data_IF_918613209930
#
_entry.id   IF_918613209930
#
_cell.length_a   1.000
_cell.length_b   1.000
_cell.length_c   1.000
_cell.angle_alpha   90.00
_cell.angle_beta   90.00
_cell.angle_gamma   90.00
#
_symmetry.space_group_name_H-M   'P 1'
#
loop_
_entity.id
_entity.type
_entity.pdbx_description
1 polymer ?
#
# COMPACT_ATOMS: atom_id res chain seq x y z
N UNK A 1 20.31 -18.46 -40.89
CA UNK A 1 19.82 -17.83 -41.82
C UNK A 1 20.40 -16.17 -41.89
N UNK A 2 20.95 -15.66 -42.56
CA UNK A 2 21.27 -14.46 -42.13
C UNK A 2 20.29 -13.69 -43.37
N UNK A 3 19.90 -12.52 -42.70
CA UNK A 3 18.88 -11.64 -42.97
C UNK A 3 19.87 -10.20 -43.48
N UNK A 4 20.72 -9.96 -44.07
CA UNK A 4 21.40 -8.77 -44.92
C UNK A 4 20.09 -7.62 -45.08
N UNK A 5 19.81 -7.54 -43.63
CA UNK A 5 19.24 -6.04 -44.44
C UNK A 5 19.98 -5.07 -44.89
N UNK A 6 20.18 -5.05 -46.64
CA UNK A 6 20.66 -4.06 -47.12
C UNK A 6 19.84 -2.89 -46.78
N UNK A 7 21.21 -2.13 -46.29
CA UNK A 7 20.99 -0.59 -46.21
C UNK A 7 20.52 0.23 -46.87
N UNK A 8 19.50 0.14 -47.43
CA UNK A 8 18.91 1.08 -48.79
C UNK A 8 18.91 2.77 -48.02
N UNK A 9 20.02 3.44 -48.03
CA UNK A 9 20.21 4.56 -47.54
C UNK A 9 19.97 5.34 -49.09
N UNK A 10 18.72 6.25 -49.15
CA UNK A 10 18.40 6.79 -50.25
C UNK A 10 19.93 7.52 -51.05
N UNK A 11 19.65 6.78 -52.33
CA UNK A 11 21.00 7.59 -53.08
C UNK A 11 20.38 9.11 -53.58
N UNK A 12 21.41 9.73 -52.88
CA UNK A 12 21.54 11.14 -53.05
C UNK A 12 21.63 11.47 -54.46
N UNK A 13 21.71 10.96 -54.97
CA UNK A 13 21.83 11.38 -56.90
C UNK A 13 20.59 11.31 -57.52
N UNK A 14 18.93 10.27 -56.80
CA UNK A 14 18.24 10.46 -57.35
C UNK A 14 16.67 11.73 -56.54
N UNK A 15 17.69 12.74 -55.92
CA UNK A 15 16.81 13.50 -55.72
C UNK A 15 17.14 14.90 -56.17
N UNK A 16 16.03 15.08 -57.74
CA UNK A 16 15.65 15.75 -58.10
C UNK A 16 15.46 17.45 -56.94
N UNK A 17 15.24 18.39 -57.35
CA UNK A 17 15.39 19.80 -56.87
C UNK A 17 13.69 19.19 -56.22
N UNK A 18 13.21 19.15 -57.21
CA UNK A 18 11.46 18.82 -56.40
C UNK A 18 10.96 17.88 -55.33
N UNK A 19 11.88 17.09 -55.24
CA UNK A 19 11.63 16.06 -54.33
C UNK A 19 12.03 16.14 -52.69
N UNK A 20 13.32 17.04 -52.80
CA UNK A 20 13.40 17.49 -51.64
C UNK A 20 12.18 18.65 -51.05
N UNK A 21 12.33 19.40 -52.15
CA UNK A 21 11.50 20.18 -51.65
C UNK A 21 9.87 19.73 -51.52
N UNK A 22 9.40 18.88 -51.71
CA UNK A 22 8.06 17.97 -51.43
C UNK A 22 8.53 17.45 -50.33
N UNK A 23 9.54 16.44 -49.57
CA UNK A 23 9.87 15.85 -48.43
C UNK A 23 9.62 17.07 -47.62
N UNK A 24 10.75 17.93 -47.65
CA UNK A 24 10.63 19.22 -46.88
C UNK A 24 9.26 20.25 -46.33
N UNK A 25 8.56 19.78 -47.13
CA UNK A 25 6.89 20.52 -47.10
C UNK A 25 6.27 20.03 -46.14
N UNK A 26 6.64 18.27 -46.39
CA UNK A 26 6.14 17.13 -45.68
C UNK A 26 6.43 17.09 -44.42
N UNK A 27 7.77 17.41 -44.21
CA UNK A 27 8.05 17.21 -42.84
C UNK A 27 8.36 18.36 -41.61
N UNK A 28 8.34 20.05 -42.44
CA UNK A 28 7.98 20.75 -41.31
C UNK A 28 7.26 22.03 -41.79
N UNK A 29 7.27 22.52 -40.85
CA UNK A 29 5.52 23.24 -41.06
C UNK A 29 6.21 24.82 -41.49
N UNK A 30 7.44 25.27 -41.51
CA UNK A 30 8.34 26.34 -41.89
C UNK A 30 9.55 26.18 -42.44
N UNK A 31 10.22 26.34 -43.35
CA UNK A 31 11.60 26.38 -44.11
C UNK A 31 12.17 27.90 -44.31
N UNK A 32 13.72 27.43 -44.13
CA UNK A 32 13.91 29.00 -44.12
C UNK A 32 15.41 28.54 -44.78
N UNK A 33 15.87 29.51 -45.59
CA UNK A 33 17.10 29.09 -46.25
C UNK A 33 17.69 31.23 -46.53
N UNK A 34 18.48 31.32 -45.55
CA UNK A 34 19.71 32.33 -45.31
C UNK A 34 21.12 32.35 -45.72
N UNK A 35 20.97 33.44 -46.94
CA UNK A 35 22.31 33.89 -47.29
C UNK A 35 22.82 35.21 -46.84
N UNK A 36 23.71 35.01 -45.97
CA UNK A 36 24.31 35.63 -44.96
C UNK A 36 25.70 36.57 -45.84
N UNK A 37 25.90 36.58 -46.83
CA UNK A 37 26.49 37.11 -47.82
C UNK A 37 25.68 38.78 -48.04
N UNK A 38 24.58 38.44 -48.36
CA UNK A 38 23.35 39.48 -48.59
C UNK A 38 22.43 39.82 -47.77
N UNK A 39 22.45 38.53 -46.36
CA UNK A 39 21.33 39.11 -45.84
C UNK A 39 19.71 38.81 -46.01
N UNK A 40 19.68 37.92 -47.58
CA UNK A 40 18.37 37.56 -47.85
C UNK A 40 18.24 36.17 -47.18
N UNK A 41 17.10 35.84 -47.09
CA UNK A 41 16.06 35.19 -46.56
C UNK A 41 15.05 34.75 -47.06
N UNK A 42 15.20 33.48 -47.89
CA UNK A 42 13.82 32.69 -48.26
C UNK A 42 12.96 32.14 -47.13
N UNK A 43 11.61 32.18 -47.40
CA UNK A 43 10.63 31.45 -46.37
C UNK A 43 9.83 30.89 -47.28
N UNK A 44 9.66 29.56 -46.92
CA UNK A 44 8.37 28.74 -47.67
C UNK A 44 7.05 29.55 -47.27
N UNK A 45 5.95 28.70 -47.87
CA UNK A 45 4.71 29.49 -47.73
C UNK A 45 4.01 28.70 -45.96
N UNK A 46 4.46 27.84 -46.28
CA UNK A 46 3.96 27.08 -44.60
C UNK A 46 4.70 27.42 -43.14
N UNK A 47 5.55 28.36 -43.74
CA UNK A 47 5.75 29.52 -42.63
C UNK A 47 5.33 30.48 -42.18
N UNK A 48 4.40 31.12 -43.46
CA UNK A 48 3.55 32.40 -42.91
C UNK A 48 2.58 31.74 -42.66
N UNK A 49 2.21 30.47 -43.58
CA UNK A 49 0.45 29.82 -42.11
C UNK A 49 0.66 29.46 -41.03
N UNK A 50 1.86 28.99 -40.72
CA UNK A 50 1.81 28.60 -39.70
C UNK A 50 1.61 29.53 -38.21
N UNK A 51 1.78 30.58 -38.55
CA UNK A 51 1.67 32.23 -38.05
C UNK A 51 0.88 33.19 -38.45
N UNK A 52 -0.26 32.80 -39.67
CA UNK A 52 -1.56 33.25 -40.06
C UNK A 52 -1.25 34.40 -40.55
N UNK A 53 -0.15 34.26 -41.02
CA UNK A 53 0.30 35.82 -42.18
C UNK A 53 -0.21 35.32 -43.29
N UNK A 54 -0.08 36.54 -44.49
CA UNK A 54 -0.06 36.54 -45.94
C UNK A 54 1.09 35.90 -46.60
N UNK A 55 0.94 35.17 -47.36
CA UNK A 55 2.00 34.61 -47.92
C UNK A 55 3.21 36.07 -48.74
N UNK A 56 4.10 35.82 -48.52
CA UNK A 56 5.37 37.04 -48.42
C UNK A 56 4.62 38.45 -48.12
N UNK A 57 4.06 38.35 -46.89
CA UNK A 57 3.89 39.16 -45.85
C UNK A 57 5.44 40.22 -45.32
N UNK A 58 6.18 39.58 -45.18
CA UNK A 58 7.28 39.97 -44.91
C UNK A 58 8.51 40.51 -45.73
N UNK A 59 9.63 41.03 -45.34
CA UNK A 59 10.49 41.04 -46.23
C UNK A 59 11.02 39.80 -45.74
N UNK A 60 12.10 39.25 -47.13
CA UNK A 60 13.18 38.68 -47.23
C UNK A 60 14.20 38.84 -46.46
N UNK A 61 14.39 39.83 -45.11
CA UNK A 61 15.75 39.54 -44.20
C UNK A 61 15.58 38.82 -43.04
N UNK A 62 16.91 39.04 -42.23
CA UNK A 62 17.40 38.47 -41.13
C UNK A 62 16.43 39.57 -40.11
N UNK A 63 16.38 40.25 -40.17
CA UNK A 63 15.53 41.48 -39.17
C UNK A 63 14.35 40.97 -39.30
N UNK A 64 13.68 40.55 -40.12
CA UNK A 64 12.35 40.27 -40.03
C UNK A 64 12.02 39.16 -39.08
N UNK A 65 12.94 38.27 -38.79
CA UNK A 65 12.97 36.94 -37.44
C UNK A 65 12.98 37.71 -36.55
N UNK A 66 14.27 38.73 -36.34
CA UNK A 66 14.16 39.27 -34.65
C UNK A 66 13.01 39.92 -33.98
N UNK A 67 12.39 40.70 -35.28
CA UNK A 67 10.78 41.43 -34.53
C UNK A 67 10.01 40.54 -34.32
N UNK A 68 9.67 39.10 -34.50
CA UNK A 68 8.60 38.37 -34.20
C UNK A 68 8.54 37.47 -33.16
N UNK A 69 10.19 37.78 -32.48
CA UNK A 69 10.63 36.82 -31.18
C UNK A 69 9.77 37.24 -30.51
N UNK A 70 9.36 36.63 -29.59
CA UNK A 70 8.80 37.11 -28.39
C UNK A 70 10.26 37.70 -27.38
N UNK A 71 9.78 39.12 -26.64
CA UNK A 71 10.92 40.08 -26.10
C UNK A 71 11.72 39.31 -25.18
N UNK A 72 10.87 38.34 -24.20
CA UNK A 72 11.91 37.47 -23.42
C UNK A 72 12.47 36.18 -23.61
N UNK A 73 12.45 35.61 -24.54
CA UNK A 73 12.88 34.32 -25.74
C UNK A 73 14.24 34.88 -26.71
N UNK A 74 14.28 36.44 -26.95
CA UNK A 74 14.92 37.12 -27.71
C UNK A 74 16.50 36.98 -27.78
N UNK A 75 16.74 37.35 -26.26
CA UNK A 75 18.42 37.13 -25.86
C UNK A 75 18.91 35.76 -26.21
N UNK A 76 18.07 34.66 -25.38
CA UNK A 76 18.08 33.09 -25.58
C UNK A 76 18.51 33.07 -26.62
N UNK A 77 17.53 33.29 -28.11
CA UNK A 77 17.71 32.99 -29.36
C UNK A 77 18.69 33.41 -29.93
N UNK A 78 19.07 34.69 -30.06
CA UNK A 78 20.49 35.40 -30.14
C UNK A 78 21.76 34.50 -29.72
N UNK A 79 21.62 34.25 -28.35
CA UNK A 79 22.75 34.08 -27.97
C UNK A 79 23.13 32.59 -28.46
N UNK A 80 22.24 31.34 -29.03
CA UNK A 80 22.32 30.30 -29.60
C UNK A 80 22.71 30.22 -30.74
N UNK A 81 21.86 31.13 -31.34
CA UNK A 81 22.15 31.59 -32.96
C UNK A 81 23.89 32.00 -33.24
N UNK A 82 24.13 33.05 -32.28
CA UNK A 82 25.36 33.51 -32.55
C UNK A 82 26.62 32.48 -32.06
N UNK A 83 26.28 31.66 -31.08
CA UNK A 83 27.30 30.53 -30.56
C UNK A 83 27.42 29.35 -31.75
N UNK A 84 26.18 29.08 -32.28
CA UNK A 84 26.34 27.82 -33.29
C UNK A 84 27.13 28.31 -34.35
N UNK A 85 26.69 30.03 -35.32
CA UNK A 85 27.37 30.48 -36.51
C UNK A 85 29.01 30.72 -35.94
N UNK A 86 29.21 30.98 -34.66
CA UNK A 86 30.62 30.98 -34.48
C UNK A 86 31.45 29.71 -34.04
N UNK A 87 30.74 28.31 -34.29
CA UNK A 87 31.32 27.22 -34.13
C UNK A 87 31.86 26.79 -32.57
N UNK A 88 31.02 27.92 -31.69
CA UNK A 88 31.14 27.11 -30.80
C UNK A 88 29.68 26.54 -29.87
N UNK A 89 28.83 25.93 -30.77
CA UNK A 89 27.79 25.37 -30.42
C UNK A 89 27.94 24.24 -31.69
N UNK A 90 27.84 23.17 -31.36
CA UNK A 90 27.94 21.67 -32.45
C UNK A 90 26.98 21.86 -33.28
N UNK A 91 25.31 22.26 -32.48
CA UNK A 91 23.54 22.08 -32.96
C UNK A 91 22.72 23.35 -32.86
N UNK A 92 22.11 23.60 -34.09
CA UNK A 92 21.45 24.63 -33.92
C UNK A 92 19.77 24.28 -33.45
N UNK A 93 19.17 24.18 -32.55
CA UNK A 93 18.38 23.34 -32.48
C UNK A 93 17.48 24.36 -30.95
N UNK A 94 16.25 25.22 -30.76
CA UNK A 94 15.87 25.62 -30.27
C UNK A 94 14.60 26.17 -30.34
N UNK A 95 13.69 26.11 -28.53
CA UNK A 95 12.40 26.48 -28.77
C UNK A 95 11.78 28.17 -28.52
N UNK A 96 11.30 28.52 -29.22
CA UNK A 96 11.05 30.02 -28.75
C UNK A 96 9.08 30.22 -29.28
N UNK A 97 8.37 31.43 -28.68
CA UNK A 97 7.78 31.95 -28.84
C UNK A 97 8.26 33.17 -30.28
N UNK A 98 7.09 32.74 -31.35
CA UNK A 98 6.86 33.83 -32.23
C UNK A 98 5.29 34.60 -32.32
N UNK A 99 5.48 35.46 -32.46
CA UNK A 99 4.37 36.45 -32.74
C UNK A 99 3.34 36.02 -34.17
N UNK A 100 2.01 35.92 -33.52
CA UNK A 100 1.27 35.48 -35.28
C UNK A 100 0.43 37.07 -35.21
N UNK A 101 -0.16 36.47 -36.50
CA UNK A 101 -0.90 37.84 -37.29
C UNK A 101 -1.46 38.27 -36.20
N UNK A 102 -2.52 37.79 -35.47
CA UNK A 102 -3.58 38.44 -34.20
C UNK A 102 -2.92 38.69 -33.15
N UNK A 103 -1.70 39.15 -32.86
CA UNK A 103 -0.78 39.35 -31.81
C UNK A 103 -0.32 38.59 -30.90
N UNK A 104 -1.27 37.86 -30.71
CA UNK A 104 -0.71 35.97 -29.94
C UNK A 104 0.62 35.59 -30.36
N UNK A 105 1.17 34.61 -29.34
CA UNK A 105 2.68 33.94 -29.78
C UNK A 105 2.26 32.05 -29.62
N UNK A 106 2.91 31.85 -30.51
CA UNK A 106 2.32 30.28 -30.63
C UNK A 106 4.32 29.66 -30.43
N UNK A 107 4.09 28.61 -29.89
CA UNK A 107 5.94 27.99 -29.99
C UNK A 107 5.79 27.45 -31.12
N UNK A 108 7.49 27.59 -31.23
CA UNK A 108 8.12 26.98 -32.62
C UNK A 108 8.82 26.36 -32.08
N UNK A 109 9.44 25.50 -32.73
CA UNK A 109 11.39 24.39 -32.74
C UNK A 109 11.28 24.82 -34.13
N UNK A 110 13.10 25.37 -33.75
CA UNK A 110 13.67 26.14 -34.75
C UNK A 110 14.76 25.03 -35.01
N UNK A 111 15.26 24.32 -35.99
CA UNK A 111 16.36 23.79 -36.44
C UNK A 111 17.79 23.89 -37.64
N UNK A 112 18.35 24.31 -37.12
CA UNK A 112 19.17 24.74 -38.66
C UNK A 112 20.41 23.99 -39.14
N UNK A 113 20.86 24.49 -39.75
CA UNK A 113 22.56 24.00 -40.30
C UNK A 113 23.22 24.73 -41.22
N UNK A 114 24.52 25.56 -41.15
CA UNK A 114 25.11 25.81 -41.94
C UNK A 114 25.82 24.95 -43.05
N UNK A 115 25.57 25.18 -43.89
CA UNK A 115 25.49 24.07 -45.42
C UNK A 115 27.24 24.88 -45.89
N UNK A 116 27.44 26.21 -45.45
CA UNK A 116 28.43 26.54 -46.75
C UNK A 116 29.07 27.67 -45.80
N UNK A 117 30.69 27.82 -46.01
CA UNK A 117 31.41 28.85 -45.48
C UNK A 117 32.22 29.58 -46.76
N UNK A 118 32.38 30.61 -45.83
CA UNK A 118 33.02 31.37 -46.69
C UNK A 118 35.04 31.23 -46.71
N UNK A 119 35.91 31.62 -47.01
CA UNK A 119 37.40 31.10 -47.03
C UNK A 119 37.55 31.70 -45.62
N UNK A 120 37.23 32.68 -45.38
CA UNK A 120 37.35 33.44 -44.10
C UNK A 120 36.92 33.02 -42.92
N UNK A 121 36.07 31.47 -42.94
CA UNK A 121 35.85 30.87 -42.21
C UNK A 121 33.73 31.17 -41.59
N UNK A 122 33.63 32.30 -42.57
CA UNK A 122 32.66 33.05 -41.77
C UNK A 122 31.06 32.57 -42.25
N UNK A 123 29.90 32.39 -41.88
CA UNK A 123 28.86 31.46 -42.61
C UNK A 123 28.32 32.32 -44.19
N UNK A 124 28.49 31.33 -45.15
CA UNK A 124 27.96 32.02 -46.33
C UNK A 124 26.27 31.54 -46.54
N UNK A 125 25.79 30.42 -46.46
CA UNK A 125 24.52 29.39 -45.87
C UNK A 125 24.26 28.94 -45.34
N UNK A 126 23.22 29.10 -44.61
CA UNK A 126 22.51 28.29 -43.88
C UNK A 126 20.73 27.86 -43.86
N UNK A 127 20.64 26.44 -43.28
CA UNK A 127 19.02 26.40 -43.97
C UNK A 127 18.34 25.77 -42.67
N UNK A 128 17.16 26.25 -42.31
CA UNK A 128 16.44 25.18 -41.12
C UNK A 128 15.38 25.54 -41.60
N UNK A 129 14.76 24.21 -40.41
CA UNK A 129 13.38 24.20 -40.56
C UNK A 129 12.61 24.58 -39.54
N UNK A 130 10.97 24.94 -39.36
CA UNK A 130 10.08 25.33 -38.31
C UNK A 130 9.26 24.30 -38.05
N UNK A 131 8.96 24.12 -36.56
CA UNK A 131 7.57 22.97 -36.47
C UNK A 131 7.21 23.86 -35.51
N UNK A 132 6.08 23.72 -35.90
CA UNK A 132 4.82 24.25 -34.82
C UNK A 132 4.51 23.44 -33.35
N UNK A 133 5.19 23.93 -32.02
CA UNK A 133 4.91 22.61 -30.67
C UNK A 133 4.32 23.49 -30.09
N UNK A 134 3.24 24.18 -30.13
CA UNK A 134 2.21 24.90 -29.36
C UNK A 134 1.36 24.08 -29.17
N UNK A 135 0.70 23.54 -29.54
CA UNK A 135 -0.27 22.64 -28.87
C UNK A 135 0.35 21.11 -28.20
N UNK A 136 1.51 20.93 -28.15
CA UNK A 136 2.02 19.82 -27.59
C UNK A 136 2.65 20.72 -26.28
N UNK A 137 3.07 22.15 -26.12
CA UNK A 137 3.18 22.43 -24.82
C UNK A 137 2.15 23.07 -24.18
N UNK A 138 1.46 23.22 -24.86
CA UNK A 138 -0.27 23.18 -23.92
C UNK A 138 -0.85 22.45 -23.30
N UNK A 139 -0.42 21.00 -24.20
CA UNK A 139 -0.68 19.27 -23.95
C UNK A 139 0.04 19.02 -22.57
N UNK A 140 1.28 19.34 -22.48
CA UNK A 140 2.15 19.05 -21.23
C UNK A 140 1.91 19.75 -20.21
N UNK A 141 1.89 21.07 -19.99
CA UNK A 141 1.14 22.24 -18.78
C UNK A 141 0.24 21.20 -18.73
N UNK A 142 -1.26 21.51 -19.73
CA UNK A 142 -2.20 20.62 -18.76
C UNK A 142 -2.23 19.31 -18.10
N UNK A 143 -1.53 18.69 -18.45
CA UNK A 143 -1.11 17.22 -17.76
C UNK A 143 -0.56 17.37 -16.28
N UNK A 144 0.41 18.46 -16.44
CA UNK A 144 1.17 18.76 -15.20
C UNK A 144 0.21 19.22 -14.44
N UNK A 145 -0.28 19.85 -14.66
CA UNK A 145 -1.35 20.25 -13.42
C UNK A 145 -2.66 19.59 -13.15
N UNK A 146 -2.55 18.65 -14.19
CA UNK A 146 -3.23 17.69 -13.79
C UNK A 146 -2.96 16.72 -12.72
N UNK A 147 -1.97 15.99 -12.99
CA UNK A 147 -0.93 15.23 -12.24
C UNK A 147 -0.54 16.04 -10.84
N UNK A 148 -0.49 17.10 -10.96
CA UNK A 148 -0.74 17.59 -9.05
C UNK A 148 -1.34 17.46 -8.51
N UNK A 149 -3.00 17.72 -9.39
CA UNK A 149 -4.19 17.86 -8.46
C UNK A 149 -4.71 16.31 -8.16
N UNK A 150 -4.13 15.39 -9.25
CA UNK A 150 -4.32 14.17 -8.96
C UNK A 150 -3.51 13.13 -8.02
N UNK A 151 -2.26 13.52 -7.65
CA UNK A 151 -1.36 13.55 -6.54
C UNK A 151 -2.09 14.16 -5.10
N UNK A 152 -2.34 15.63 -4.95
CA UNK A 152 -3.49 15.73 -4.14
C UNK A 152 -4.21 15.24 -3.39
N UNK A 153 -5.03 14.86 -4.64
CA UNK A 153 -6.65 14.15 -4.59
C UNK A 153 -6.17 12.84 -3.98
N UNK A 154 -5.00 12.32 -4.59
CA UNK A 154 -4.66 10.94 -3.97
C UNK A 154 -4.13 10.81 -2.19
N UNK A 155 -3.45 11.64 -2.30
CA UNK A 155 -2.75 11.73 -0.77
C UNK A 155 -3.92 12.07 0.67
N UNK A 156 -5.32 13.06 0.19
CA UNK A 156 -6.26 13.34 0.71
C UNK A 156 -6.71 12.16 1.15
N UNK A 157 -7.14 11.01 0.14
CA UNK A 157 -8.04 10.19 -0.21
C UNK A 157 -7.20 8.85 0.29
N UNK A 158 -5.96 8.53 0.38
CA UNK A 158 -5.01 8.02 1.35
C UNK A 158 -5.10 8.11 2.97
N UNK A 159 -5.16 9.39 3.44
CA UNK A 159 -5.45 9.97 4.75
C UNK A 159 -6.73 9.23 5.18
N UNK A 160 -7.38 9.37 4.63
CA UNK A 160 -9.10 9.22 4.98
C UNK A 160 -8.93 7.63 5.08
N UNK A 161 -8.82 6.83 4.30
CA UNK A 161 -9.06 5.60 3.71
C UNK A 161 -7.90 4.69 5.20
N UNK A 162 -6.78 5.41 5.74
CA UNK A 162 -5.94 5.20 6.91
C UNK A 162 -7.02 5.02 8.25
N UNK A 163 -7.53 6.75 8.26
CA UNK A 163 -8.34 6.57 9.55
C UNK A 163 -9.34 6.13 9.52
N UNK A 164 -10.37 5.51 8.33
CA UNK A 164 -11.49 4.24 8.19
C UNK A 164 -11.16 3.38 8.68
N UNK A 165 -9.52 2.64 8.10
CA UNK A 165 -9.26 1.36 8.16
C UNK A 165 -8.83 0.94 9.92
N UNK A 166 -8.20 2.11 10.48
CA UNK A 166 -7.64 2.55 12.01
C UNK A 166 -9.17 1.96 12.88
N UNK A 167 -10.17 2.67 12.55
CA UNK A 167 -11.53 2.86 13.36
C UNK A 167 -12.40 1.46 13.26
N UNK A 168 -11.91 0.88 11.73
CA UNK A 168 -12.97 -0.45 11.34
C UNK A 168 -11.99 -1.80 12.13
N UNK A 169 -10.78 -1.65 12.18
CA UNK A 169 -10.09 -2.43 13.18
C UNK A 169 -10.14 -2.61 14.18
N UNK A 170 -10.37 -0.95 15.25
CA UNK A 170 -10.88 -0.96 16.23
C UNK A 170 -12.05 -1.64 16.92
N UNK A 171 -13.04 -1.54 15.87
CA UNK A 171 -14.35 -1.97 15.97
C UNK A 171 -14.64 -3.23 15.97
N UNK A 172 -13.57 -4.28 14.93
CA UNK A 172 -13.57 -5.82 14.99
C UNK A 172 -12.84 -6.26 16.14
N UNK A 173 -11.76 -5.73 16.95
CA UNK A 173 -11.26 -5.75 17.94
C UNK A 173 -12.41 -5.92 19.23
N UNK A 174 -13.09 -4.89 19.56
CA UNK A 174 -14.18 -4.24 20.24
C UNK A 174 -15.31 -5.51 20.17
N UNK A 175 -15.88 -5.86 19.28
CA UNK A 175 -16.64 -6.87 19.05
C UNK A 175 -15.88 -8.30 19.15
N UNK A 176 -15.22 -8.70 18.82
CA UNK A 176 -14.20 -10.04 18.92
C UNK A 176 -14.12 -10.14 20.65
N UNK A 177 -13.77 -9.20 21.30
CA UNK A 177 -13.36 -9.21 22.79
C UNK A 177 -15.02 -9.31 23.46
N UNK A 178 -16.34 -8.67 22.87
CA UNK A 178 -17.59 -8.64 23.53
C UNK A 178 -18.15 -9.79 23.07
N UNK A 179 -17.55 -10.80 22.21
CA UNK A 179 -18.19 -11.84 21.50
C UNK A 179 -17.44 -13.14 21.64
N UNK A 180 -16.06 -13.07 22.61
CA UNK A 180 -15.39 -14.25 22.68
C UNK A 180 -14.94 -14.43 24.18
N UNK A 181 -14.89 -13.03 24.94
CA UNK A 181 -14.61 -12.81 26.29
C UNK A 181 -15.91 -13.35 27.51
N UNK A 182 -15.61 -13.46 28.62
CA UNK A 182 -16.22 -13.16 29.98
C UNK A 182 -16.10 -12.12 29.99
N UNK A 183 -17.48 -11.21 30.30
CA UNK A 183 -17.43 -9.77 30.73
C UNK A 183 -16.93 -9.32 32.28
N UNK A 184 -17.03 -10.40 33.25
CA UNK A 184 -16.27 -10.33 34.57
C UNK A 184 -15.40 -10.61 34.76
N UNK A 185 -14.43 -11.38 33.81
CA UNK A 185 -13.41 -12.73 34.56
C UNK A 185 -12.51 -12.16 33.26
N UNK A 186 -12.60 -11.67 31.97
CA UNK A 186 -12.32 -11.08 30.77
C UNK A 186 -11.73 -12.23 30.46
N UNK A 187 -11.59 -13.59 30.87
CA UNK A 187 -10.92 -15.00 30.11
C UNK A 187 -11.86 -15.18 29.10
N UNK A 188 -12.05 -16.31 28.27
CA UNK A 188 -12.76 -17.06 27.61
C UNK A 188 -14.19 -17.14 27.68
N UNK A 189 -14.97 -17.14 26.82
CA UNK A 189 -16.57 -17.39 27.90
C UNK A 189 -16.69 -18.80 26.79
N UNK A 190 -18.14 -19.39 26.97
CA UNK A 190 -18.14 -20.74 26.58
C UNK A 190 -18.37 -20.93 25.11
N UNK A 191 -18.39 -19.67 24.29
CA UNK A 191 -18.52 -19.70 22.55
C UNK A 191 -17.20 -19.84 22.26
N UNK A 192 -16.29 -19.24 22.70
CA UNK A 192 -14.68 -19.24 22.21
C UNK A 192 -13.90 -20.53 22.79
N UNK A 193 -14.53 -20.86 24.33
CA UNK A 193 -14.13 -22.45 24.83
C UNK A 193 -14.58 -23.64 23.89
N UNK A 194 -15.58 -23.62 23.20
CA UNK A 194 -16.44 -24.53 22.60
C UNK A 194 -15.44 -24.24 20.39
N UNK A 195 -15.43 -23.35 20.42
CA UNK A 195 -14.55 -23.12 19.12
C UNK A 195 -13.17 -23.80 19.25
N UNK A 196 -12.83 -23.23 20.39
CA UNK A 196 -11.40 -23.78 20.58
C UNK A 196 -11.21 -24.86 20.33
N UNK A 197 -11.88 -25.71 21.59
CA UNK A 197 -11.95 -27.09 21.90
C UNK A 197 -12.39 -27.98 20.89
N UNK A 198 -12.83 -27.87 19.35
CA UNK A 198 -13.49 -28.16 18.79
C UNK A 198 -12.12 -28.01 17.52
N UNK A 199 -11.56 -26.93 17.49
CA UNK A 199 -10.17 -26.61 16.63
C UNK A 199 -8.70 -27.69 16.94
N UNK A 200 -8.64 -27.59 18.10
CA UNK A 200 -7.59 -28.64 18.69
C UNK A 200 -7.81 -29.84 19.36
N UNK A 201 -9.06 -30.27 19.28
CA UNK A 201 -9.69 -31.95 19.30
C UNK A 201 -9.47 -32.42 17.66
N UNK A 202 -9.81 -31.64 16.49
CA UNK A 202 -9.92 -32.18 15.34
C UNK A 202 -7.70 -31.96 15.04
N UNK A 203 -7.30 -30.89 15.98
CA UNK A 203 -5.78 -31.39 15.46
C UNK A 203 -5.10 -32.26 16.05
N UNK A 204 -5.72 -32.52 17.33
CA UNK A 204 -5.04 -33.87 18.17
C UNK A 204 -5.36 -34.95 17.69
N UNK A 205 -6.68 -35.46 17.14
CA UNK A 205 -6.73 -36.48 15.94
C UNK A 205 -5.81 -36.70 15.03
N UNK A 206 -5.98 -35.37 13.80
CA UNK A 206 -5.13 -35.56 12.59
C UNK A 206 -3.55 -35.97 12.84
N UNK A 207 -3.26 -35.37 14.11
CA UNK A 207 -1.71 -35.32 13.95
C UNK A 207 -1.08 -36.57 16.10
N UNK A 208 -2.46 -37.12 15.83
CA UNK A 208 -1.78 -38.12 17.17
C UNK A 208 -1.35 -37.39 18.32
N UNK A 209 -1.28 -36.33 18.23
CA UNK A 209 -1.27 -35.45 19.88
C UNK A 209 -1.66 -35.39 21.03
N UNK A 210 -1.40 -35.75 22.06
CA UNK A 210 -2.63 -35.73 23.63
C UNK A 210 -3.47 -34.67 23.51
N UNK A 211 -4.51 -34.31 24.34
CA UNK A 211 -5.05 -32.95 24.26
C UNK A 211 -5.96 -33.71 25.74
N UNK A 212 -5.70 -33.18 26.99
CA UNK A 212 -6.22 -33.15 27.78
C UNK A 212 -7.58 -31.90 27.84
N UNK A 213 -8.11 -32.11 28.87
CA UNK A 213 -9.71 -31.52 29.45
C UNK A 213 -9.58 -31.18 31.17
N UNK A 214 -10.03 -30.16 31.52
CA UNK A 214 -9.78 -29.67 32.51
C UNK A 214 -11.28 -28.87 32.70
N UNK A 215 -12.17 -29.77 34.05
CA UNK A 215 -13.92 -29.28 34.13
C UNK A 215 -13.21 -28.65 35.32
N UNK A 216 -13.27 -27.49 36.30
CA UNK A 216 -13.52 -26.70 37.42
C UNK A 216 -14.91 -26.10 37.52
N UNK A 217 -14.72 -26.22 39.30
CA UNK A 217 -15.88 -26.10 39.52
C UNK A 217 -15.87 -25.30 41.41
N UNK A 218 -15.92 -24.06 41.26
CA UNK A 218 -15.83 -23.79 42.70
C UNK A 218 -16.78 -23.84 43.91
N UNK A 219 -16.05 -24.68 44.96
CA UNK A 219 -16.77 -25.30 45.79
C UNK A 219 -17.37 -24.00 46.81
N UNK A 220 -19.01 -24.64 47.08
CA UNK A 220 -19.59 -23.89 47.84
C UNK A 220 -20.06 -22.33 47.51
N UNK A 221 -19.77 -21.85 45.96
CA UNK A 221 -19.38 -20.64 45.91
C UNK A 221 -20.97 -19.80 46.09
N UNK A 222 -21.94 -20.24 46.16
CA UNK A 222 -23.43 -19.88 46.57
C UNK A 222 -23.42 -19.16 47.98
N UNK A 223 -22.41 -20.01 49.11
CA UNK A 223 -22.43 -19.61 50.30
C UNK A 223 -22.14 -18.42 50.04
N UNK A 224 -20.86 -18.56 49.85
CA UNK A 224 -19.62 -17.20 49.79
C UNK A 224 -20.66 -15.68 49.37
N UNK A 225 -21.61 -16.11 48.46
CA UNK A 225 -22.55 -14.58 47.96
C UNK A 225 -23.37 -14.41 48.99
N UNK A 226 -24.02 -15.96 49.73
CA UNK A 226 -24.46 -15.62 50.78
C UNK A 226 -24.24 -14.44 51.70
N UNK A 227 -23.08 -14.94 52.49
CA UNK A 227 -22.25 -14.72 53.48
C UNK A 227 -21.59 -13.19 53.37
N UNK A 228 -21.23 -12.59 51.96
CA UNK A 228 -20.16 -11.76 52.01
C UNK A 228 -20.70 -10.82 50.83
N UNK A 229 -21.86 -11.57 50.09
CA UNK A 229 -22.30 -10.92 49.24
C UNK A 229 -21.60 -10.76 47.37
N UNK A 230 -22.42 -10.19 46.51
CA UNK A 230 -22.27 -10.79 45.21
C UNK A 230 -20.69 -10.16 44.97
N UNK A 231 -20.46 -8.60 45.27
CA UNK A 231 -19.16 -8.10 45.04
C UNK A 231 -18.12 -9.19 45.59
N UNK A 232 -18.14 -9.63 46.53
CA UNK A 232 -16.94 -10.72 46.86
C UNK A 232 -16.99 -11.84 46.28
N UNK A 233 -17.90 -12.50 45.82
CA UNK A 233 -18.20 -13.75 44.85
C UNK A 233 -17.52 -13.11 43.57
N UNK A 234 -17.47 -12.06 42.50
CA UNK A 234 -17.28 -10.75 41.67
C UNK A 234 -15.38 -11.16 42.04
N UNK A 235 -15.33 -10.88 43.13
CA UNK A 235 -13.36 -10.58 43.65
C UNK A 235 -13.10 -12.18 43.87
N UNK A 236 -13.95 -13.05 44.20
CA UNK A 236 -13.22 -14.62 44.02
C UNK A 236 -13.07 -15.10 42.84
N UNK A 237 -13.88 -14.84 41.20
CA UNK A 237 -13.86 -15.41 40.08
C UNK A 237 -12.75 -14.88 39.38
N UNK A 238 -12.89 -13.44 40.17
CA UNK A 238 -11.37 -12.72 39.26
C UNK A 238 -10.44 -13.22 40.17
N UNK A 239 -9.94 -13.47 41.21
CA UNK A 239 -9.10 -13.93 41.79
C UNK A 239 -8.91 -15.63 41.20
N UNK A 240 -9.42 -16.29 41.12
CA UNK A 240 -9.42 -17.99 40.57
C UNK A 240 -8.53 -17.70 39.02
N UNK A 241 -9.18 -16.63 38.20
CA UNK A 241 -8.91 -16.46 36.77
C UNK A 241 -7.13 -15.90 36.96
N UNK A 242 -6.89 -15.83 38.05
CA UNK A 242 -5.45 -14.47 38.21
C UNK A 242 -4.96 -15.72 38.27
N UNK A 243 -5.57 -16.36 39.43
CA UNK A 243 -4.38 -17.82 39.89
C UNK A 243 -4.04 -18.90 38.71
N UNK A 244 -4.98 -19.22 37.83
CA UNK A 244 -5.01 -20.03 36.91
C UNK A 244 -4.25 -19.55 35.98
N UNK A 245 -4.40 -18.53 35.61
CA UNK A 245 -3.35 -17.59 34.25
C UNK A 245 -1.95 -17.10 34.62
N UNK A 246 -1.71 -17.51 35.90
CA UNK A 246 -0.20 -17.34 36.05
C UNK A 246 0.56 -18.47 36.39
N UNK A 247 -0.20 -19.85 36.19
CA UNK A 247 -0.03 -21.06 36.55
C UNK A 247 -0.38 -21.96 35.47
N UNK A 248 -0.55 -21.36 33.51
CA UNK A 248 -0.88 -22.14 32.89
C UNK A 248 -0.07 -21.92 32.01
N UNK A 249 0.34 -22.40 30.59
CA UNK A 249 0.94 -21.87 29.46
C UNK A 249 0.06 -21.11 28.52
N UNK A 250 0.70 -20.07 27.89
CA UNK A 250 0.08 -18.92 26.44
C UNK A 250 -0.74 -20.14 25.66
N UNK A 251 -0.42 -21.11 25.59
CA UNK A 251 -0.68 -22.08 24.67
C UNK A 251 -2.29 -23.08 25.64
N UNK A 252 -2.02 -22.88 26.48
CA UNK A 252 -3.45 -22.83 27.29
C UNK A 252 -4.48 -22.24 27.15
N UNK A 253 -6.13 -22.51 27.19
CA UNK A 253 -7.22 -21.89 27.22
C UNK A 253 -7.90 -21.89 28.40
N UNK A 254 -8.05 -21.02 29.27
CA UNK A 254 -8.49 -21.00 30.20
C UNK A 254 -10.15 -20.38 29.62
N UNK A 255 -11.08 -20.67 30.30
CA UNK A 255 -12.41 -19.63 29.96
C UNK A 255 -13.43 -20.25 31.20
N UNK A 256 -14.04 -19.37 31.01
CA UNK A 256 -15.70 -19.52 32.02
C UNK A 256 -16.38 -20.52 31.43
N UNK A 257 -17.51 -21.70 31.86
CA UNK A 257 -18.57 -22.67 31.15
C UNK A 257 -19.70 -21.72 31.78
N UNK A 258 -19.72 -20.88 33.00
CA UNK A 258 -21.22 -20.47 33.24
C UNK A 258 -20.69 -20.32 34.82
N UNK A 259 -21.61 -19.31 35.29
CA UNK A 259 -21.63 -19.25 36.90
C UNK A 259 -20.18 -19.28 37.46
N UNK A 260 -19.97 -20.17 38.26
CA UNK A 260 -18.81 -20.68 39.01
C UNK A 260 -17.85 -22.05 38.39
N UNK A 261 -18.38 -22.18 37.44
CA UNK A 261 -17.90 -23.55 36.32
C UNK A 261 -16.45 -22.93 35.38
N UNK A 262 -15.61 -23.24 35.48
CA UNK A 262 -14.55 -23.46 34.34
C UNK A 262 -14.11 -24.14 33.47
N UNK A 263 -13.43 -24.16 32.70
CA UNK A 263 -12.99 -25.24 31.88
C UNK A 263 -11.14 -24.45 31.29
N UNK A 264 -10.56 -25.66 31.17
CA UNK A 264 -9.11 -25.50 30.88
C UNK A 264 -9.10 -26.38 29.28
N UNK A 265 -8.08 -25.97 28.30
CA UNK A 265 -8.25 -26.75 27.40
C UNK A 265 -6.86 -26.93 27.24
N UNK A 266 -6.03 -27.92 27.45
CA UNK A 266 -4.73 -28.48 27.36
C UNK A 266 -4.14 -29.27 26.41
N UNK A 267 -3.70 -28.34 25.00
CA UNK A 267 -3.18 -28.91 24.16
C UNK A 267 -1.80 -29.32 24.24
N UNK A 268 -1.46 -30.84 23.59
CA UNK A 268 -0.61 -31.37 23.46
C UNK A 268 0.04 -32.10 24.64
N UNK A 269 -0.66 -32.00 25.93
CA UNK A 269 -0.62 -32.41 27.04
C UNK A 269 -1.39 -33.57 27.28
N UNK A 270 -0.48 -34.83 28.14
CA UNK A 270 -0.99 -36.07 28.84
C UNK A 270 -1.54 -35.95 29.74
N UNK A 271 -2.30 -36.98 30.29
CA UNK A 271 -3.17 -37.06 31.53
C UNK A 271 -2.47 -36.72 33.10
N UNK A 272 -1.38 -37.28 33.35
CA UNK A 272 -0.32 -37.43 33.98
C UNK A 272 0.20 -35.87 34.07
N UNK A 273 0.44 -35.03 33.04
CA UNK A 273 1.39 -33.67 33.16
C UNK A 273 -0.42 -32.58 33.65
N UNK A 274 -1.18 -33.14 32.69
CA UNK A 274 -2.69 -32.35 33.35
C UNK A 274 -3.01 -32.37 34.74
N UNK A 275 -3.14 -33.97 34.98
CA UNK A 275 -3.32 -33.99 36.71
C UNK A 275 -2.26 -33.28 37.47
N UNK A 276 -0.61 -32.89 37.16
CA UNK A 276 0.20 -32.24 38.12
C UNK A 276 -0.37 -30.63 38.30
N UNK A 277 -1.05 -30.31 36.40
CA UNK A 277 -1.54 -28.82 36.45
C UNK A 277 -2.39 -28.68 37.52
N UNK A 278 -3.41 -29.37 37.67
CA UNK A 278 -4.59 -29.44 38.00
C UNK A 278 -4.40 -29.31 39.77
N UNK A 279 -3.46 -30.43 39.87
CA UNK A 279 -3.08 -30.16 41.75
C UNK A 279 -2.48 -29.28 41.98
N UNK A 280 -1.21 -28.87 41.39
CA UNK A 280 -0.99 -27.19 41.71
C UNK A 280 -2.22 -26.30 41.31
N UNK A 281 -2.86 -25.78 40.56
CA UNK A 281 -4.00 -24.99 40.23
C UNK A 281 -4.76 -25.41 41.76
N UNK A 282 -5.47 -26.39 42.08
CA UNK A 282 -6.25 -26.82 43.12
C UNK A 282 -5.58 -26.27 44.45
N UNK A 283 -4.01 -26.98 44.76
CA UNK A 283 -3.57 -26.25 46.02
C UNK A 283 -3.39 -24.89 46.32
N UNK A 284 -2.81 -24.14 45.07
CA UNK A 284 -2.67 -22.94 45.30
C UNK A 284 -4.01 -21.70 45.53
N UNK A 285 -5.22 -22.29 44.70
CA UNK A 285 -6.25 -21.97 45.03
C UNK A 285 -6.84 -21.61 47.08
N UNK A 286 -6.17 -23.15 47.20
CA UNK A 286 -6.72 -23.66 48.76
C UNK A 286 -6.01 -22.11 49.60
N UNK A 287 -4.56 -22.59 48.98
CA UNK A 287 -3.95 -21.90 50.12
C UNK A 287 -3.94 -20.14 50.07
N UNK A 288 -4.34 -19.17 49.10
CA UNK A 288 -4.59 -17.97 48.67
C UNK A 288 -5.72 -17.52 48.97
N UNK A 289 -5.47 -16.72 50.00
CA UNK A 289 -6.90 -16.02 50.42
C UNK A 289 -7.23 -14.96 49.40
N UNK A 290 -8.23 -14.75 49.11
CA UNK A 290 -9.26 -14.06 47.85
C UNK A 290 -9.10 -12.85 48.20
N UNK A 291 -9.65 -12.93 49.43
CA UNK A 291 -9.79 -11.11 50.14
C UNK A 291 -9.42 -11.11 51.60
N UNK A 292 -8.39 -11.08 52.19
CA UNK A 292 -8.21 -11.14 53.87
C UNK A 292 -7.98 -12.56 54.38
N UNK A 293 -8.81 -12.71 54.72
CA UNK A 293 -9.04 -14.52 55.26
C UNK A 293 -9.94 -15.17 55.11
N UNK A 294 -10.66 -14.87 53.64
CA UNK A 294 -11.64 -15.65 52.67
C UNK A 294 -10.31 -16.36 52.02
N UNK A 295 -10.43 -18.09 52.21
CA UNK A 295 -10.20 -18.98 51.84
C UNK A 295 -11.33 -19.74 51.17
N UNK A 296 -11.55 -20.24 49.63
CA UNK A 296 -11.92 -21.19 48.69
C UNK A 296 -11.24 -21.97 48.39
N UNK A 297 -12.13 -23.38 48.31
CA UNK A 297 -11.31 -24.28 47.37
C UNK A 297 -12.29 -24.69 46.19
N UNK A 298 -12.14 -25.51 45.34
CA UNK A 298 -11.78 -26.13 44.16
C UNK A 298 -11.74 -27.11 43.54
N UNK A 299 -13.24 -27.87 43.22
CA UNK A 299 -13.30 -29.24 42.44
C UNK A 299 -12.67 -29.32 41.11
N UNK A 300 -12.11 -30.29 40.90
CA UNK A 300 -11.52 -30.53 39.40
C UNK A 300 -11.86 -31.67 38.96
N UNK A 301 -12.33 -32.24 37.79
CA UNK A 301 -12.32 -32.96 36.81
C UNK A 301 -11.22 -33.21 35.73
N UNK A 302 -10.30 -33.83 35.23
CA UNK A 302 -9.35 -33.95 34.16
C UNK A 302 -9.38 -35.23 34.06
N UNK A 303 -9.33 -34.75 32.35
CA UNK A 303 -9.83 -36.45 31.54
C UNK A 303 -8.66 -35.95 30.29
N UNK A 304 -8.27 -36.71 29.76
CA UNK A 304 -7.18 -36.82 28.52
C UNK A 304 -8.01 -37.40 27.39
N UNK A 305 -7.85 -37.28 26.00
CA UNK A 305 -8.39 -37.42 24.79
C UNK A 305 -7.93 -39.16 24.28
N UNK A 306 -9.35 -39.51 24.19
CA UNK A 306 -9.19 -41.22 23.86
C UNK A 306 -8.67 -41.75 22.55
N UNK A 307 -8.56 -42.56 22.18
CA UNK A 307 -8.78 -43.14 20.72
C UNK A 307 -10.06 -43.19 20.11
N UNK A 308 -10.62 -42.85 19.45
CA UNK A 308 -12.03 -43.06 18.97
C UNK A 308 -12.84 -42.29 19.96
N UNK A 309 -12.35 -41.21 21.02
CA UNK A 309 -13.18 -40.46 21.54
C UNK A 309 -14.12 -39.23 20.64
N UNK A 310 -15.25 -38.95 20.74
CA UNK A 310 -15.92 -37.76 20.22
C UNK A 310 -15.81 -36.71 21.06
N UNK A 311 -15.65 -35.58 20.41
CA UNK A 311 -15.47 -34.39 21.54
C UNK A 311 -16.63 -34.12 22.88
N UNK A 312 -17.66 -34.63 21.95
CA UNK A 312 -19.03 -34.37 23.27
C UNK A 312 -18.68 -35.36 24.49
N UNK A 313 -18.19 -36.79 24.21
CA UNK A 313 -17.61 -38.06 24.96
C UNK A 313 -16.52 -36.98 25.63
N UNK A 314 -15.79 -36.63 25.30
CA UNK A 314 -14.54 -36.02 26.59
C UNK A 314 -15.27 -35.06 27.18
N UNK A 315 -16.08 -34.16 26.55
CA UNK A 315 -16.77 -33.06 27.55
C UNK A 315 -17.43 -34.18 28.76
N UNK A 316 -18.18 -35.02 28.44
CA UNK A 316 -19.77 -35.56 29.43
C UNK A 316 -18.14 -36.46 30.26
N UNK A 317 -16.93 -36.69 30.09
CA UNK A 317 -16.48 -37.21 31.02
C UNK A 317 -15.58 -36.47 31.91
N UNK A 318 -15.47 -34.98 31.36
CA UNK A 318 -14.96 -34.33 31.94
C UNK A 318 -15.70 -33.51 33.16
N UNK A 319 -16.86 -33.56 33.23
CA UNK A 319 -18.12 -33.04 34.06
C UNK A 319 -18.22 -34.24 34.73
N UNK A 320 -18.07 -35.57 34.20
CA UNK A 320 -18.11 -37.04 35.31
C UNK A 320 -16.82 -36.89 36.55
N UNK A 321 -16.33 -36.78 35.63
CA UNK A 321 -14.78 -36.34 36.75
C UNK A 321 -14.52 -35.50 37.86
N UNK A 322 -15.53 -34.11 37.25
CA UNK A 322 -15.41 -33.17 38.42
C UNK A 322 -16.96 -33.60 39.30
N UNK A 323 -18.03 -34.07 38.42
CA UNK A 323 -18.81 -34.59 39.79
C UNK A 323 -18.30 -35.80 40.53
N UNK A 324 -17.21 -36.79 40.42
CA UNK A 324 -16.75 -37.49 41.10
C UNK A 324 -15.85 -36.59 42.22
N UNK A 325 -15.24 -35.56 41.78
CA UNK A 325 -14.64 -34.43 42.86
C UNK A 325 -15.02 -34.16 44.40
N UNK A 326 -16.63 -33.31 43.60
CA UNK A 326 -17.86 -33.02 44.27
C UNK A 326 -18.03 -33.56 45.16
N UNK A 327 -18.46 -35.35 45.09
CA UNK A 327 -19.28 -36.14 45.65
C UNK A 327 -18.28 -37.05 46.33
N UNK A 328 -17.19 -37.01 46.13
CA UNK A 328 -15.98 -37.47 47.07
C UNK A 328 -15.71 -36.54 48.33
N UNK A 329 -15.79 -35.38 48.10
CA UNK A 329 -15.49 -34.59 49.57
C UNK A 329 -15.28 -33.28 48.98
N UNK A 330 -15.34 -33.09 47.88
CA UNK A 330 -14.77 -31.63 47.31
C UNK A 330 -13.54 -31.48 47.48
N UNK A 331 -12.87 -30.13 47.14
CA UNK A 331 -11.37 -29.46 46.81
C UNK A 331 -10.38 -30.66 46.74
N UNK A 332 -10.67 -31.24 44.89
CA UNK A 332 -9.93 -32.64 44.90
C UNK A 332 -9.82 -32.54 43.06
N UNK A 333 -8.97 -33.22 43.09
CA UNK A 333 -9.19 -33.45 41.51
C UNK A 333 -9.01 -35.22 41.78
N UNK A 334 -10.52 -35.23 40.53
CA UNK A 334 -10.34 -37.00 39.89
C UNK A 334 -10.31 -36.76 38.40
N UNK A 335 -9.75 -37.78 37.58
CA UNK A 335 -9.59 -38.01 36.46
C UNK A 335 -8.44 -39.51 36.67
#
# INVERSE_FOLDING_TARGET
MNYNQSDHKLKIADLNERVVHEILEVISDGIWDWNANNGFVYRNTGWYEMLGYPAHAFENTVHTWEKIIHPEDFERVMFQFDAYINQQAEKYQIEYRCLTHDGDYIWIEDRGKVIERNIDGTVSRMIGAHRNIHDRKHRLEKLELKNKSLEALVEERTAELRESNFQLQQQLNIEKILSETDVLTSVANRYLLEKVLKHEYNRAKRFFQPLSLLSLDLDNFKSINDQYGHSVGDLTLTHIVDVIGNNIREVDILGRWGGDEFMIVLPNTQLNEAKNIAEKIRHLIEIMPVDGNIYVTMSLGVVELEQNESQEQLLIRADKMLYNSKTAGKNRVSG
#
